data_IF_928767614119
#
_entry.id   IF_928767614119
#
_cell.length_a   1.000
_cell.length_b   1.000
_cell.length_c   1.000
_cell.angle_alpha   90.00
_cell.angle_beta   90.00
_cell.angle_gamma   90.00
#
_symmetry.space_group_name_H-M   'P 1'
#
loop_
_entity.id
_entity.type
_entity.pdbx_description
1 polymer ?
#
# COMPACT_ATOMS: atom_id res chain seq x y z
N UNK A 1 -5.81 -29.90 1.93
CA UNK A 1 -4.38 -28.70 2.36
C UNK A 1 -3.80 -28.30 0.89
N UNK A 2 -3.68 -27.66 0.35
CA UNK A 2 -2.95 -26.71 -0.85
C UNK A 2 -1.05 -27.24 -0.53
N UNK A 3 -1.07 -27.91 -1.20
CA UNK A 3 0.74 -27.78 -1.63
C UNK A 3 1.47 -27.26 -2.10
N UNK A 4 2.05 -26.15 -0.78
CA UNK A 4 2.89 -25.29 -0.72
C UNK A 4 4.57 -25.50 -1.35
N UNK A 5 4.72 -24.46 -2.43
CA UNK A 5 6.04 -25.18 -2.89
C UNK A 5 7.10 -23.78 -2.17
N UNK A 6 6.45 -22.99 -1.30
CA UNK A 6 7.65 -21.77 -0.71
C UNK A 6 8.50 -23.25 0.40
N UNK A 7 9.98 -22.44 0.74
CA UNK A 7 10.99 -23.31 1.55
C UNK A 7 10.40 -23.02 2.92
N UNK A 8 10.18 -24.53 3.46
CA UNK A 8 9.43 -24.91 4.95
C UNK A 8 10.77 -24.50 6.05
N UNK A 9 10.89 -23.60 6.66
CA UNK A 9 11.88 -23.83 7.73
C UNK A 9 11.53 -23.83 9.42
N UNK A 10 11.77 -24.53 9.88
CA UNK A 10 11.25 -25.53 11.32
C UNK A 10 12.43 -24.54 12.03
N UNK A 11 11.64 -24.39 13.33
CA UNK A 11 12.03 -22.91 14.46
C UNK A 11 11.10 -23.31 15.45
N UNK A 12 12.39 -23.02 16.88
CA UNK A 12 11.13 -23.19 18.16
C UNK A 12 10.04 -22.68 18.10
N UNK A 13 8.88 -23.13 18.48
CA UNK A 13 8.16 -22.48 18.55
C UNK A 13 7.88 -21.59 19.94
N UNK A 14 8.51 -20.34 19.21
CA UNK A 14 8.45 -19.03 20.76
C UNK A 14 8.92 -18.03 20.17
N UNK A 15 8.05 -16.91 20.18
CA UNK A 15 7.64 -15.55 19.58
C UNK A 15 8.83 -14.97 19.55
N UNK A 16 10.09 -15.32 20.13
CA UNK A 16 11.02 -14.17 19.95
C UNK A 16 12.31 -14.90 19.01
N UNK A 17 12.34 -16.58 19.32
CA UNK A 17 13.16 -17.28 18.31
C UNK A 17 13.06 -16.76 16.35
N UNK A 18 11.31 -17.01 16.34
CA UNK A 18 10.59 -16.68 15.06
C UNK A 18 11.39 -15.42 14.70
N UNK A 19 10.99 -14.19 15.71
CA UNK A 19 11.28 -12.86 15.12
C UNK A 19 13.05 -12.54 15.09
N UNK A 20 13.78 -12.88 15.86
CA UNK A 20 15.08 -13.28 15.42
C UNK A 20 15.26 -13.81 14.43
N UNK A 21 14.75 -15.15 13.79
CA UNK A 21 15.22 -15.77 12.22
C UNK A 21 14.95 -15.11 11.07
N UNK A 22 13.56 -14.17 11.48
CA UNK A 22 13.12 -13.54 10.48
C UNK A 22 14.14 -12.29 10.14
N UNK A 23 14.53 -11.37 11.31
CA UNK A 23 15.47 -9.97 11.29
C UNK A 23 16.62 -10.33 11.19
N UNK A 24 17.16 -11.44 10.98
CA UNK A 24 18.64 -11.54 10.91
C UNK A 24 18.79 -12.19 9.01
N UNK A 25 17.50 -12.43 9.13
CA UNK A 25 17.74 -13.33 7.33
C UNK A 25 16.90 -11.53 6.18
N UNK A 26 16.94 -10.75 7.04
CA UNK A 26 16.26 -9.48 6.54
C UNK A 26 14.65 -9.70 6.23
N UNK A 27 14.51 -10.92 6.47
CA UNK A 27 12.91 -10.94 5.83
C UNK A 27 11.75 -9.97 6.43
N UNK A 28 11.95 -8.91 7.12
CA UNK A 28 11.09 -8.42 7.51
C UNK A 28 11.51 -6.19 7.27
N UNK A 29 10.39 -5.78 7.69
CA UNK A 29 10.69 -4.28 7.44
C UNK A 29 11.29 -3.98 8.82
N UNK A 30 12.11 -4.90 9.37
CA UNK A 30 12.25 -4.30 11.74
C UNK A 30 10.92 -3.96 11.98
N UNK A 31 9.38 -4.39 11.74
CA UNK A 31 8.89 -4.59 12.90
C UNK A 31 8.33 -6.03 13.03
N UNK A 32 7.53 -6.55 14.09
CA UNK A 32 7.51 -7.70 14.76
C UNK A 32 6.99 -8.44 13.25
N UNK A 33 6.37 -9.26 12.91
CA UNK A 33 5.77 -10.10 12.13
C UNK A 33 4.71 -11.13 13.09
N UNK A 34 3.68 -11.27 12.25
CA UNK A 34 3.27 -12.69 12.55
C UNK A 34 3.43 -14.01 11.82
N UNK A 35 4.04 -15.11 12.37
CA UNK A 35 4.78 -15.88 11.57
C UNK A 35 3.59 -16.77 11.15
N UNK A 36 4.32 -16.70 9.52
CA UNK A 36 3.25 -17.69 8.16
C UNK A 36 3.26 -18.95 8.49
N UNK A 37 2.85 -19.58 9.32
CA UNK A 37 2.77 -20.87 9.65
C UNK A 37 1.74 -21.75 8.44
N UNK A 38 1.98 -22.79 7.80
CA UNK A 38 1.16 -23.01 6.97
C UNK A 38 -0.30 -23.13 7.09
N UNK A 39 -1.21 -23.23 8.48
CA UNK A 39 -2.52 -23.00 8.67
C UNK A 39 -3.11 -21.45 8.01
N UNK A 40 -2.19 -21.10 8.45
CA UNK A 40 -2.38 -19.34 8.60
C UNK A 40 -2.39 -18.87 7.22
N UNK A 41 -1.67 -19.40 6.04
CA UNK A 41 -1.40 -19.17 4.82
C UNK A 41 -2.38 -19.94 3.94
N UNK A 42 -2.90 -21.29 4.41
CA UNK A 42 -3.98 -21.72 3.57
C UNK A 42 -5.36 -21.10 4.03
N UNK A 43 -5.24 -20.39 5.30
CA UNK A 43 -6.78 -19.59 5.36
C UNK A 43 -6.71 -18.39 4.59
N UNK A 44 -5.58 -17.54 4.56
CA UNK A 44 -5.39 -16.53 3.76
C UNK A 44 -6.01 -16.79 2.02
N UNK A 45 -5.20 -17.67 1.27
CA UNK A 45 -5.45 -18.53 0.54
C UNK A 45 -6.97 -18.92 0.17
N UNK A 46 -7.28 -19.35 0.80
CA UNK A 46 -8.85 -19.54 0.63
C UNK A 46 -9.75 -18.77 0.48
N UNK A 47 -9.57 -18.12 1.15
CA UNK A 47 -10.33 -16.29 1.12
C UNK A 47 -10.02 -15.72 -0.49
N UNK A 48 -8.87 -15.77 -1.12
CA UNK A 48 -9.20 -15.59 -2.95
C UNK A 48 -9.34 -16.16 -3.19
N UNK A 49 -10.13 -17.73 -3.08
CA UNK A 49 -10.50 -18.57 -4.36
C UNK A 49 -9.40 -18.71 -5.36
N UNK A 50 -8.24 -18.30 -5.14
CA UNK A 50 -7.21 -18.13 -6.64
C UNK A 50 -6.36 -19.58 -6.35
N UNK A 51 -6.38 -20.32 -7.27
CA UNK A 51 -4.73 -21.12 -7.73
C UNK A 51 -3.52 -20.64 -6.98
N UNK A 52 -3.16 -21.29 -5.64
CA UNK A 52 -1.98 -21.00 -5.43
C UNK A 52 -0.57 -20.48 -5.82
N UNK A 53 -0.16 -21.47 -7.05
CA UNK A 53 0.57 -20.69 -8.33
C UNK A 53 0.31 -19.39 -8.85
N UNK A 54 -0.85 -18.85 -8.96
CA UNK A 54 -1.11 -17.95 -9.69
C UNK A 54 -0.40 -16.83 -9.81
N UNK A 55 0.37 -16.34 -10.64
CA UNK A 55 1.33 -15.27 -10.37
C UNK A 55 0.85 -14.13 -10.56
N UNK A 56 0.26 -13.07 -9.99
CA UNK A 56 -0.46 -11.76 -9.88
C UNK A 56 0.54 -10.77 -10.34
N UNK A 57 1.72 -10.94 -10.62
CA UNK A 57 2.78 -9.90 -10.95
C UNK A 57 4.39 -10.28 -10.58
N UNK A 58 5.00 -9.81 -11.50
CA UNK A 58 6.58 -9.74 -11.47
C UNK A 58 7.05 -8.97 -10.71
N UNK A 59 8.01 -8.55 -9.54
CA UNK A 59 7.87 -7.44 -8.37
C UNK A 59 9.30 -7.05 -8.97
N UNK A 60 9.62 -5.93 -9.53
CA UNK A 60 10.88 -5.58 -9.84
C UNK A 60 11.92 -5.00 -8.53
N UNK A 61 12.91 -4.83 -8.53
CA UNK A 61 13.77 -5.40 -8.89
C UNK A 61 14.69 -6.36 -9.23
N UNK A 62 13.92 -7.28 -8.76
CA UNK A 62 14.80 -8.55 -8.97
C UNK A 62 13.46 -9.45 -10.13
N UNK A 63 12.53 -8.74 -10.07
CA UNK A 63 11.06 -9.46 -11.40
C UNK A 63 11.00 -10.99 -10.72
N UNK A 64 11.18 -10.53 -9.39
CA UNK A 64 10.62 -12.26 -8.83
C UNK A 64 9.20 -12.29 -8.61
N UNK A 65 8.18 -13.54 -9.22
CA UNK A 65 7.04 -14.06 -9.26
C UNK A 65 6.44 -14.01 -7.96
N UNK A 66 5.40 -12.86 -7.88
CA UNK A 66 4.31 -12.90 -7.02
C UNK A 66 3.10 -13.49 -7.20
N UNK A 67 3.38 -14.86 -6.24
CA UNK A 67 2.20 -15.77 -6.67
C UNK A 67 1.18 -15.70 -5.40
N UNK A 68 -0.20 -16.11 -5.13
CA UNK A 68 -0.95 -16.23 -4.68
C UNK A 68 -0.31 -16.44 -3.08
N UNK A 69 0.26 -17.60 -3.12
CA UNK A 69 0.94 -18.46 -2.39
C UNK A 69 1.86 -17.15 -1.22
N UNK A 70 2.82 -16.57 -2.30
CA UNK A 70 3.77 -15.80 -1.55
C UNK A 70 3.17 -14.55 -1.07
N UNK A 71 2.16 -13.79 -2.01
CA UNK A 71 1.54 -13.36 -1.16
C UNK A 71 0.87 -13.00 0.17
N UNK A 72 0.14 -14.31 0.40
CA UNK A 72 -0.75 -14.86 1.46
C UNK A 72 1.02 -15.34 2.41
N UNK A 73 1.90 -15.45 2.61
CA UNK A 73 2.80 -15.47 3.45
C UNK A 73 3.15 -14.36 3.77
N UNK A 74 3.26 -13.07 2.58
CA UNK A 74 3.47 -11.60 3.34
C UNK A 74 2.11 -10.89 4.08
N UNK A 75 1.27 -11.28 3.55
CA UNK A 75 -0.11 -10.86 4.25
C UNK A 75 0.04 -11.52 5.59
N UNK A 76 0.23 -12.70 6.00
CA UNK A 76 0.02 -13.35 7.46
C UNK A 76 1.15 -12.43 8.03
N UNK A 77 2.93 -11.90 7.46
CA UNK A 77 3.52 -11.55 8.10
C UNK A 77 3.41 -9.93 8.58
N UNK A 78 2.39 -9.34 7.98
CA UNK A 78 2.27 -8.43 8.02
C UNK A 78 0.70 -8.10 9.16
N UNK A 79 0.52 -9.39 9.49
CA UNK A 79 -0.52 -8.95 10.43
C UNK A 79 -1.93 -8.43 9.54
N UNK A 80 -2.28 -9.20 7.93
CA UNK A 80 -3.09 -8.44 7.09
C UNK A 80 -4.35 -10.21 7.60
N UNK A 81 -6.27 -9.86 7.79
CA UNK A 81 -7.03 -10.69 7.79
C UNK A 81 -7.24 -11.05 6.46
N UNK A 82 -7.65 -12.45 6.32
CA UNK A 82 -7.97 -12.94 5.08
C UNK A 82 -8.66 -12.15 4.02
N UNK A 83 -10.05 -11.49 4.71
CA UNK A 83 -10.77 -10.79 4.41
C UNK A 83 -10.26 -9.87 3.70
N UNK A 84 -8.86 -8.84 4.29
CA UNK A 84 -8.76 -8.39 3.63
C UNK A 84 -7.50 -8.40 1.98
N UNK A 85 -7.47 -9.70 2.22
CA UNK A 85 -6.42 -10.42 1.25
C UNK A 85 -7.00 -9.99 -0.51
N UNK A 86 -8.35 -9.90 -0.52
CA UNK A 86 -8.25 -9.31 -2.11
C UNK A 86 -8.11 -8.19 -2.50
N UNK A 87 -8.10 -7.08 -1.35
CA UNK A 87 -7.56 -5.96 -2.07
C UNK A 87 -5.87 -5.34 -1.79
N UNK A 88 -5.04 -6.41 -1.34
CA UNK A 88 -3.57 -7.04 -1.10
C UNK A 88 -3.80 -7.09 -2.43
N UNK A 89 -4.13 -8.40 -3.16
CA UNK A 89 -4.18 -9.00 -4.53
C UNK A 89 -4.51 -8.21 -5.43
N UNK A 90 -5.62 -7.02 -5.51
CA UNK A 90 -6.38 -5.84 -6.44
C UNK A 90 -4.64 -5.18 -6.29
N UNK A 91 -4.19 -4.80 -5.68
CA UNK A 91 -3.10 -3.69 -5.12
C UNK A 91 -2.16 -4.18 -5.74
N UNK A 92 -1.47 -5.63 -6.06
CA UNK A 92 0.15 -5.87 -6.37
C UNK A 92 -0.45 -6.04 -7.34
N UNK A 93 -1.58 -6.34 -8.32
CA UNK A 93 -2.02 -6.48 -9.64
C UNK A 93 -1.38 -4.91 -10.18
N UNK A 94 -2.56 -4.14 -9.23
CA UNK A 94 -2.30 -2.88 -10.30
C UNK A 94 -0.76 -1.81 -10.07
N UNK A 95 -0.38 -2.27 -9.04
CA UNK A 95 1.37 -2.05 -9.14
C UNK A 95 2.23 -2.77 -10.05
N UNK A 96 2.26 -3.67 -10.34
CA UNK A 96 2.21 -4.82 -11.72
C UNK A 96 2.37 -4.45 -13.16
N UNK A 97 1.17 -3.24 -12.81
CA UNK A 97 0.73 -2.34 -14.18
C UNK A 97 1.99 -1.95 -15.15
N UNK A 98 2.61 -2.39 -16.42
CA UNK A 98 3.32 -1.14 -16.96
C UNK A 98 3.43 0.23 -16.90
N UNK A 99 2.00 0.75 -16.76
CA UNK A 99 2.17 1.91 -16.35
C UNK A 99 2.22 2.33 -14.89
N UNK A 100 2.14 1.97 -14.32
CA UNK A 100 2.58 2.73 -13.12
C UNK A 100 4.09 2.64 -13.15
N UNK A 101 4.84 1.66 -13.52
CA UNK A 101 5.73 1.75 -13.77
C UNK A 101 7.01 1.37 -12.12
N UNK A 102 6.45 0.80 -11.58
CA UNK A 102 6.39 -0.30 -10.46
C UNK A 102 8.55 -0.20 -10.24
N UNK A 103 9.29 -0.42 -10.86
CA UNK A 103 10.55 -0.39 -11.25
C UNK A 103 11.21 1.07 -10.74
N UNK A 104 11.04 2.16 -11.48
CA UNK A 104 11.28 3.45 -11.53
C UNK A 104 11.04 3.68 -10.23
N UNK A 105 9.70 3.68 -9.19
CA UNK A 105 9.43 3.88 -8.15
C UNK A 105 9.97 3.43 -7.24
N UNK A 106 10.53 2.15 -7.28
CA UNK A 106 11.54 1.66 -6.10
C UNK A 106 12.74 1.88 -6.15
N UNK A 107 13.65 2.16 -7.45
CA UNK A 107 14.93 2.55 -8.08
C UNK A 107 15.16 3.72 -7.63
N UNK A 108 13.75 4.65 -7.35
CA UNK A 108 14.23 6.38 -7.53
C UNK A 108 15.05 6.53 -6.08
N UNK A 109 15.86 7.84 -6.34
CA UNK A 109 16.63 8.63 -4.76
C UNK A 109 15.36 9.03 -4.44
N UNK A 110 14.19 9.38 -4.80
CA UNK A 110 13.05 10.15 -3.98
C UNK A 110 12.62 9.41 -2.93
N UNK A 111 12.35 9.68 -1.80
CA UNK A 111 11.46 9.09 -0.63
C UNK A 111 10.18 8.67 -1.31
N UNK A 112 9.11 8.58 -2.37
CA UNK A 112 7.93 8.36 -2.66
C UNK A 112 7.86 6.58 -2.45
N UNK A 113 6.46 6.07 -2.03
CA UNK A 113 5.66 4.47 -1.85
C UNK A 113 4.71 4.44 -2.72
N UNK A 114 4.42 3.60 -2.87
CA UNK A 114 2.70 2.93 -3.61
C UNK A 114 1.52 3.42 -2.76
N UNK A 115 1.19 4.43 -2.73
CA UNK A 115 0.05 4.84 -2.36
C UNK A 115 -0.99 3.76 -2.58
N UNK A 116 -1.98 3.37 -1.80
CA UNK A 116 -3.08 2.33 -1.88
C UNK A 116 -4.31 3.25 -1.87
N UNK A 117 -5.54 3.23 -2.70
CA UNK A 117 -6.70 4.10 -2.60
C UNK A 117 -7.98 3.16 -2.84
N UNK A 118 -8.64 2.87 -1.72
CA UNK A 118 -9.41 1.69 -1.74
C UNK A 118 -11.03 2.81 -1.86
N UNK A 119 -11.54 2.09 -3.23
CA UNK A 119 -13.00 2.47 -3.73
C UNK A 119 -14.27 2.19 -3.24
N UNK A 120 -15.27 1.74 -3.35
CA UNK A 120 -16.58 1.40 -3.27
C UNK A 120 -17.24 0.78 -1.80
N UNK A 121 -17.92 -0.17 -1.98
CA UNK A 121 -19.08 -0.62 -0.83
C UNK A 121 -17.84 -1.36 0.30
N UNK A 122 -16.36 -2.19 -0.55
CA UNK A 122 -15.70 -2.95 0.76
C UNK A 122 -14.57 -2.03 1.44
N UNK A 123 -14.66 -0.91 1.57
CA UNK A 123 -14.56 -0.15 2.30
C UNK A 123 -15.05 -0.44 3.78
N UNK A 124 -16.67 -0.60 3.50
CA UNK A 124 -16.83 -0.22 4.30
C UNK A 124 -17.41 -1.46 5.28
N UNK A 125 -17.27 -2.82 4.13
CA UNK A 125 -17.55 -4.31 4.84
C UNK A 125 -15.90 -4.42 5.67
N UNK A 126 -14.86 -3.65 5.13
CA UNK A 126 -13.27 -4.30 5.79
C UNK A 126 -12.96 -3.64 6.67
N UNK A 127 -14.11 -2.27 6.83
CA UNK A 127 -13.78 -1.27 8.51
C UNK A 127 -12.32 -0.71 7.83
N UNK A 128 -12.52 -0.02 6.36
CA UNK A 128 -11.06 0.83 6.11
C UNK A 128 -11.53 2.49 6.61
N UNK A 129 -10.24 2.89 7.16
CA UNK A 129 -10.61 4.34 7.46
C UNK A 129 -9.84 5.49 5.65
N UNK A 130 -11.39 6.00 5.74
CA UNK A 130 -10.87 7.27 4.82
C UNK A 130 -11.24 8.67 5.81
N UNK A 131 -11.33 8.90 7.13
CA UNK A 131 -11.72 9.64 7.38
C UNK A 131 -10.34 10.71 8.87
N UNK A 132 -10.88 10.91 9.94
CA UNK A 132 -9.33 11.61 10.93
C UNK A 132 -8.64 10.37 10.62
N UNK A 133 -7.23 10.79 10.67
CA UNK A 133 -6.06 10.35 10.31
C UNK A 133 -6.37 9.21 9.48
N UNK A 134 -6.67 9.37 8.52
CA UNK A 134 -7.32 8.62 7.07
C UNK A 134 -5.58 7.73 6.71
N UNK A 135 -4.31 8.80 6.90
CA UNK A 135 -3.16 8.37 6.83
C UNK A 135 -2.32 7.87 7.71
N UNK A 136 -2.97 7.91 8.60
CA UNK A 136 -2.27 7.27 9.92
C UNK A 136 -2.24 5.96 10.91
N UNK A 137 -1.97 6.04 11.77
CA UNK A 137 -2.18 4.60 12.65
C UNK A 137 -3.68 4.29 13.11
N UNK A 138 -3.86 3.18 13.40
CA UNK A 138 -4.76 2.58 13.97
C UNK A 138 -6.00 1.75 13.69
N UNK A 139 -5.89 1.68 12.65
CA UNK A 139 -7.24 0.79 11.64
C UNK A 139 -6.20 -0.20 11.25
N UNK A 140 -6.49 -1.03 11.63
CA UNK A 140 -5.62 -2.40 10.92
C UNK A 140 -6.19 -2.37 9.53
N UNK A 141 -6.53 -2.60 9.31
CA UNK A 141 -7.23 -2.92 7.77
C UNK A 141 -6.08 -2.05 6.72
N UNK A 142 -6.30 -0.33 6.85
CA UNK A 142 -5.04 0.09 6.23
C UNK A 142 -4.26 -0.50 6.41
N UNK A 143 -3.15 0.03 7.61
CA UNK A 143 -2.28 -0.66 8.54
C UNK A 143 -1.45 -1.68 7.80
N UNK A 144 -2.26 -2.68 7.69
CA UNK A 144 -2.03 -4.31 7.16
C UNK A 144 -1.95 -4.23 6.20
N UNK A 145 -2.86 -4.40 5.12
CA UNK A 145 -3.01 -4.13 4.05
C UNK A 145 -1.36 -3.02 2.87
N UNK A 146 -1.40 -2.54 3.69
CA UNK A 146 -0.43 -1.50 3.20
C UNK A 146 0.98 -1.91 3.44
N UNK A 147 1.02 -1.84 5.16
CA UNK A 147 2.49 -3.55 4.99
C UNK A 147 2.41 -4.48 4.19
N UNK A 148 1.27 -4.78 4.19
CA UNK A 148 1.82 -6.87 3.15
C UNK A 148 2.36 -6.20 1.94
N UNK A 149 1.97 -4.70 1.13
CA UNK A 149 2.63 -4.36 -0.53
C UNK A 149 4.02 -4.50 -0.17
N UNK A 150 4.23 -3.13 1.35
CA UNK A 150 5.80 -3.62 1.66
C UNK A 150 6.87 -4.50 1.61
N UNK A 151 5.99 -5.12 2.38
CA UNK A 151 6.44 -6.83 2.10
C UNK A 151 6.99 -7.25 1.38
N UNK A 152 5.74 -7.85 0.32
CA UNK A 152 5.89 -8.23 -1.00
C UNK A 152 6.85 -7.73 -1.94
N UNK A 153 7.02 -5.95 -2.11
CA UNK A 153 8.33 -5.56 -2.18
C UNK A 153 9.57 -5.64 -1.69
N UNK A 154 9.60 -5.94 -0.73
CA UNK A 154 10.63 -6.24 0.21
C UNK A 154 11.10 -7.94 -0.64
N UNK A 155 10.23 -8.98 -0.06
CA UNK A 155 10.71 -10.24 -0.25
C UNK A 155 10.52 -10.61 -1.36
N UNK A 156 9.62 -10.42 -2.23
CA UNK A 156 9.51 -10.63 -4.47
C UNK A 156 10.16 -9.80 -4.49
N UNK A 157 10.18 -8.65 -4.11
CA UNK A 157 10.92 -7.43 -5.21
C UNK A 157 12.37 -7.20 -5.15
N UNK A 158 12.96 -7.25 -3.92
CA UNK A 158 14.28 -7.06 -3.70
C UNK A 158 14.70 -5.66 -3.33
N UNK A 159 13.58 -5.11 -2.97
CA UNK A 159 14.10 -3.42 -2.80
C UNK A 159 14.29 -3.08 -1.51
N UNK A 160 14.76 -3.65 -1.07
CA UNK A 160 15.55 -3.52 0.16
C UNK A 160 16.29 -2.24 0.19
N UNK A 161 16.12 -1.27 1.20
CA UNK A 161 17.02 0.18 1.32
C UNK A 161 18.38 -0.30 0.82
N UNK A 162 19.00 0.64 0.02
CA UNK A 162 20.70 0.45 -0.21
C UNK A 162 20.83 -0.73 -1.31
N UNK A 163 19.89 -1.55 -1.76
CA UNK A 163 20.03 -2.30 -2.11
C UNK A 163 19.40 -2.65 -3.90
N UNK A 164 18.12 -2.62 -3.67
CA UNK A 164 16.94 -2.63 -4.57
C UNK A 164 16.05 -1.41 -4.17
N UNK A 165 16.45 -0.68 -3.16
CA UNK A 165 15.25 0.49 -2.74
C UNK A 165 16.42 1.56 -2.75
N UNK A 166 16.23 2.71 -3.58
CA UNK A 166 17.67 4.10 -3.82
C UNK A 166 17.05 5.16 -2.68
N UNK A 167 16.24 5.43 -2.17
CA UNK A 167 16.03 6.65 -1.95
C UNK A 167 16.62 7.49 -0.88
N UNK A 168 16.75 8.33 -0.86
CA UNK A 168 18.05 8.80 -0.37
C UNK A 168 18.36 9.16 1.05
N UNK A 169 16.45 9.15 1.87
CA UNK A 169 16.25 9.29 3.34
C UNK A 169 15.30 8.71 3.05
N UNK A 170 13.97 7.68 2.67
CA UNK A 170 13.37 6.94 3.10
C UNK A 170 12.12 8.09 3.40
N UNK A 171 11.12 7.54 3.73
CA UNK A 171 9.78 7.81 4.25
C UNK A 171 9.28 6.84 4.65
N UNK A 172 8.13 7.55 6.07
CA UNK A 172 7.42 6.66 7.02
C UNK A 172 6.28 5.69 6.26
N UNK A 173 5.54 6.53 4.82
CA UNK A 173 4.54 6.08 4.58
C UNK A 173 5.33 4.51 3.64
N UNK A 174 6.57 4.49 3.50
CA UNK A 174 7.23 3.02 2.97
C UNK A 174 7.12 1.68 4.13
N UNK A 175 6.34 2.05 5.58
CA UNK A 175 6.27 1.18 6.51
C UNK A 175 4.51 0.63 6.08
N UNK A 176 3.68 1.50 5.35
CA UNK A 176 2.72 1.20 5.32
C UNK A 176 1.79 2.66 4.71
N UNK A 177 1.38 2.28 3.57
CA UNK A 177 0.25 3.36 2.54
C UNK A 177 -0.80 2.84 2.05
N UNK A 178 -2.22 2.96 3.07
CA UNK A 178 -3.14 2.53 2.20
C UNK A 178 -4.77 3.30 2.89
N UNK A 179 -4.96 3.28 2.35
CA UNK A 179 -6.29 5.19 2.66
C UNK A 179 -7.51 3.87 1.81
N UNK A 180 -9.00 4.44 2.38
CA UNK A 180 -10.04 4.41 1.64
C UNK A 180 -10.48 6.38 1.42
N UNK A 181 -11.23 6.23 0.44
CA UNK A 181 -11.81 7.34 0.18
C UNK A 181 -13.41 7.74 0.68
N UNK A 182 -13.16 9.18 1.41
CA UNK A 182 -14.35 9.15 2.76
C UNK A 182 -15.69 9.26 2.08
N UNK A 183 -16.46 8.71 0.89
CA UNK A 183 -17.15 8.55 0.23
C UNK A 183 -18.38 9.42 0.67
N UNK A 184 -18.88 9.04 1.90
CA UNK A 184 -19.91 9.36 3.06
C UNK A 184 -19.75 10.61 3.16
N UNK A 185 -18.82 11.92 3.11
CA UNK A 185 -18.28 13.26 2.99
C UNK A 185 -17.61 13.62 1.90
N UNK A 186 -17.75 12.73 0.83
CA UNK A 186 -16.99 13.19 -0.11
C UNK A 186 -18.31 14.12 -1.41
N UNK A 187 -18.63 15.49 -1.30
CA UNK A 187 -19.22 16.25 -2.22
C UNK A 187 -19.08 16.46 -3.96
N UNK A 188 -18.13 15.57 -4.41
CA UNK A 188 -18.31 15.03 -5.56
C UNK A 188 -18.59 13.38 -5.90
N UNK A 189 -18.44 13.08 -7.06
CA UNK A 189 -18.39 11.55 -7.43
C UNK A 189 -17.44 11.29 -6.98
N UNK A 190 -17.16 9.66 -5.87
CA UNK A 190 -16.09 8.76 -5.69
C UNK A 190 -15.16 8.73 -6.86
N UNK A 191 -13.99 8.52 -5.85
CA UNK A 191 -12.78 8.37 -7.50
C UNK A 191 -12.87 7.50 -8.75
N UNK A 192 -13.38 6.14 -8.16
CA UNK A 192 -13.34 5.13 -9.02
C UNK A 192 -15.24 5.27 -9.42
N UNK A 193 -15.94 6.25 -9.26
CA UNK A 193 -17.10 6.20 -10.51
C UNK A 193 -16.15 7.72 -11.39
N UNK A 194 -15.72 8.61 -11.05
CA UNK A 194 -14.81 9.60 -12.07
C UNK A 194 -13.64 8.77 -13.04
N UNK A 195 -13.34 7.68 -12.42
CA UNK A 195 -12.60 6.89 -13.17
C UNK A 195 -13.23 5.98 -14.54
N UNK A 196 -14.61 5.87 -14.06
CA UNK A 196 -15.64 5.16 -15.61
C UNK A 196 -16.12 4.00 -14.29
N UNK A 197 -15.72 3.45 -13.26
CA UNK A 197 -16.12 1.94 -12.51
C UNK A 197 -18.04 2.65 -12.17
N UNK A 198 -18.53 1.16 -12.09
CA UNK A 198 -20.13 1.42 -11.16
C UNK A 198 -19.59 1.67 -9.77
N UNK A 199 -20.67 2.80 -9.47
CA UNK A 199 -20.69 3.33 -7.79
C UNK A 199 -20.90 1.85 -7.19
N UNK A 200 -21.93 0.71 -7.60
CA UNK A 200 -21.27 -0.47 -6.63
C UNK A 200 -19.87 -1.27 -6.84
N UNK A 201 -19.44 -1.15 -7.68
CA UNK A 201 -17.92 -1.83 -7.54
C UNK A 201 -16.88 -1.14 -6.75
N UNK A 202 -16.48 -2.29 -6.14
CA UNK A 202 -14.88 -1.83 -5.26
C UNK A 202 -13.92 -1.59 -6.12
N UNK A 203 -12.69 -1.26 -5.77
CA UNK A 203 -11.89 -0.52 -6.89
C UNK A 203 -10.44 -0.59 -6.24
N UNK A 204 -8.98 -0.29 -6.79
CA UNK A 204 -7.95 -0.16 -6.06
C UNK A 204 -7.27 0.87 -7.53
N UNK A 205 -6.95 1.98 -6.85
CA UNK A 205 -6.55 3.12 -6.92
C UNK A 205 -4.93 3.10 -6.53
N UNK A 206 -3.64 2.82 -7.31
CA UNK A 206 -2.39 3.19 -7.03
C UNK A 206 -1.59 4.50 -7.53
N UNK A 207 -0.84 5.30 -6.33
CA UNK A 207 -0.16 6.26 -6.28
C UNK A 207 1.10 6.53 -6.04
N UNK A 208 2.25 6.56 -7.03
CA UNK A 208 3.15 7.17 -6.35
C UNK A 208 3.63 8.68 -5.99
N UNK A 209 3.71 8.48 -4.54
CA UNK A 209 3.21 9.46 -3.59
C UNK A 209 4.49 9.46 -2.12
N UNK A 210 4.86 10.96 -1.80
CA UNK A 210 5.36 11.33 -0.53
C UNK A 210 4.53 11.12 0.53
N UNK A 211 4.52 11.33 1.56
CA UNK A 211 4.09 11.08 2.83
C UNK A 211 3.25 12.34 2.54
N UNK A 212 1.53 12.85 3.00
CA UNK A 212 1.26 13.89 2.65
C UNK A 212 1.64 15.06 3.62
N UNK A 213 1.90 16.32 2.53
CA UNK A 213 2.14 17.62 3.15
C UNK A 213 0.52 18.30 3.49
N UNK A 214 0.72 18.40 5.16
CA UNK A 214 -0.32 19.40 5.36
C UNK A 214 -0.08 20.75 4.85
N UNK A 215 -1.46 21.39 4.50
CA UNK A 215 -1.84 22.50 3.47
C UNK A 215 -2.73 23.56 4.78
N UNK A 216 -2.07 24.03 5.38
CA UNK A 216 -2.54 24.84 6.37
C UNK A 216 -3.35 26.30 5.75
N UNK A 217 -4.50 26.17 5.68
CA UNK A 217 -5.27 27.25 5.50
C UNK A 217 -6.69 27.83 6.86
N UNK A 218 -6.30 28.81 7.43
CA UNK A 218 -7.27 29.15 8.66
C UNK A 218 -7.83 30.60 7.82
N UNK A 219 -7.39 30.76 7.09
CA UNK A 219 -7.02 32.53 6.51
C UNK A 219 -8.27 32.75 4.98
N UNK A 220 -8.05 31.59 4.46
CA UNK A 220 -9.20 31.52 3.22
C UNK A 220 -10.83 31.66 3.69
N UNK A 221 -11.43 32.78 2.64
CA UNK A 221 -12.65 32.98 3.07
C UNK A 221 -13.64 32.52 1.59
N UNK A 222 -12.92 32.33 0.83
CA UNK A 222 -13.65 32.19 -0.77
C UNK A 222 -12.64 31.34 -1.42
N UNK A 223 -13.20 30.56 -2.54
CA UNK A 223 -12.73 28.75 -3.06
C UNK A 223 -11.20 29.90 -3.60
N UNK A 224 -11.37 30.89 -4.33
CA UNK A 224 -10.41 31.19 -4.98
C UNK A 224 -9.11 31.70 -3.79
N UNK A 225 -9.00 32.10 -2.90
CA UNK A 225 -8.25 31.80 -1.74
C UNK A 225 -7.69 30.42 -1.45
N UNK A 226 -8.31 30.05 -1.11
CA UNK A 226 -8.19 28.34 -1.03
C UNK A 226 -7.23 28.02 -1.81
N UNK A 227 -7.88 27.79 -2.83
CA UNK A 227 -6.77 27.02 -4.23
C UNK A 227 -5.61 28.38 -4.47
N UNK A 228 -5.48 29.02 -4.27
CA UNK A 228 -4.32 30.11 -4.21
C UNK A 228 -3.37 29.41 -3.16
N UNK A 229 -3.70 29.05 -2.02
CA UNK A 229 -2.94 28.47 -0.77
C UNK A 229 -2.69 26.71 -1.44
N UNK A 230 -3.31 26.47 -1.94
CA UNK A 230 -2.74 24.75 -2.38
C UNK A 230 -2.16 24.76 -3.57
N UNK A 231 -2.19 25.97 -4.78
CA UNK A 231 -1.49 25.93 -6.07
C UNK A 231 -0.14 26.14 -5.30
N UNK A 232 0.11 27.08 -4.33
CA UNK A 232 1.61 27.73 -3.63
C UNK A 232 2.15 26.21 -2.80
N UNK A 233 1.63 25.70 -2.27
CA UNK A 233 2.00 24.28 -1.86
C UNK A 233 2.20 23.52 -2.72
N UNK A 234 1.66 23.40 -3.96
CA UNK A 234 2.16 21.87 -4.87
C UNK A 234 3.40 22.83 -5.87
N UNK A 235 3.29 24.13 -5.77
CA UNK A 235 4.43 24.56 -6.70
C UNK A 235 5.76 24.73 -5.69
N UNK A 236 5.58 24.21 -4.89
CA UNK A 236 7.19 24.54 -3.93
C UNK A 236 8.18 24.02 -4.40
N UNK A 237 9.30 25.38 -4.71
CA UNK A 237 10.30 24.88 -5.24
C UNK A 237 11.31 23.89 -4.54
N UNK A 238 11.69 23.29 -4.83
CA UNK A 238 12.02 21.64 -4.84
C UNK A 238 10.96 20.16 -4.74
N UNK A 239 10.00 20.53 -4.96
CA UNK A 239 9.04 19.32 -5.22
C UNK A 239 9.59 18.90 -6.89
N UNK A 240 9.47 17.62 -7.04
CA UNK A 240 10.11 17.00 -8.08
C UNK A 240 9.02 17.52 -9.04
N UNK A 241 7.54 17.11 -9.07
CA UNK A 241 6.62 17.35 -9.76
C UNK A 241 6.27 18.72 -10.34
N UNK A 242 7.16 19.88 -9.13
CA UNK A 242 7.04 20.95 -10.03
C UNK A 242 8.36 21.61 -10.57
N UNK A 243 9.15 20.77 -11.39
CA UNK A 243 10.21 20.48 -12.25
C UNK A 243 10.27 19.53 -13.12
N UNK A 244 9.80 18.40 -13.38
CA UNK A 244 9.46 17.55 -14.09
C UNK A 244 8.06 17.44 -14.34
N UNK A 245 7.10 17.62 -14.14
CA UNK A 245 6.11 17.75 -14.04
C UNK A 245 5.48 16.49 -13.49
N UNK A 246 3.92 16.24 -13.77
CA UNK A 246 3.81 14.88 -13.01
C UNK A 246 2.23 14.78 -12.92
N UNK A 247 1.51 14.12 -12.33
CA UNK A 247 0.26 13.83 -11.79
C UNK A 247 0.41 14.25 -10.02
N UNK A 248 -0.16 14.94 -9.55
CA UNK A 248 -0.11 15.31 -8.10
C UNK A 248 -1.49 15.27 -7.35
N UNK A 249 -1.54 14.07 -6.27
CA UNK A 249 -2.76 13.99 -5.53
C UNK A 249 -2.99 15.46 -4.27
N UNK A 250 -4.52 15.44 -4.71
CA UNK A 250 -4.87 16.50 -3.67
C UNK A 250 -5.87 15.85 -2.75
N UNK A 251 -5.67 15.54 -1.34
CA UNK A 251 -6.89 15.26 -0.34
C UNK A 251 -7.25 16.23 0.23
N UNK A 252 -8.51 16.53 0.10
CA UNK A 252 -9.41 17.86 1.39
C UNK A 252 -10.13 17.00 1.93
N UNK A 253 -10.24 17.79 2.98
CA UNK A 253 -10.97 17.57 4.54
C UNK A 253 -12.42 18.23 4.00
N UNK A 254 -13.54 17.41 4.64
CA UNK A 254 -14.48 17.98 4.17
C UNK A 254 -14.67 19.74 4.39
N UNK A 255 -14.28 19.87 5.37
CA UNK A 255 -14.69 21.57 5.35
C UNK A 255 -13.98 22.24 4.24
N UNK A 256 -12.74 21.96 3.52
CA UNK A 256 -12.47 22.57 2.39
C UNK A 256 -12.90 22.15 1.11
N UNK A 257 -13.43 20.74 1.15
CA UNK A 257 -13.86 20.57 -0.04
C UNK A 257 -15.53 21.51 -0.66
#
# INVERSE_FOLDING_TARGET
MAQLVSQHIEVADDFDAVQRLYLERGWTDGLPIVPPTPGRIESMMQAAGLDPQHVVAEIPPNYGAATVEKLAVNAVMAGCLPEYFPVLIAAVEAIGDPAFNLYAIQATTHPCAPLIIVNGPIRQSLDLNGSSGAYGPAWRANATIGRSVRLVLLNVGGGYPGVGDMSTQGAPSKFSYCVAENEEENPWQPLHVDRGFQPGQSTVTVFAGEPPHNINDHSGRSAEAILTIIAGAMAVTGANNAYTGGETLLALGPEHA
#
